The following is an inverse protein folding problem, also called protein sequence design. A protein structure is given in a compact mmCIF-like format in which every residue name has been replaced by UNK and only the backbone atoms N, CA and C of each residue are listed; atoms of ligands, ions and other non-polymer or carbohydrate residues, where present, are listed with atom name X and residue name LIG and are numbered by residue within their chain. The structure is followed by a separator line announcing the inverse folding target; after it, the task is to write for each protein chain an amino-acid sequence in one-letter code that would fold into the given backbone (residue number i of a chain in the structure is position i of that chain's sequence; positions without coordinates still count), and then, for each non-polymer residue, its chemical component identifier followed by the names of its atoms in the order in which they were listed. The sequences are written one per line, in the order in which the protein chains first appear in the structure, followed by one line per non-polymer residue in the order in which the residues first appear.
data_IF_020433064255
#
_entry.id   IF_020433064255
#
_cell.length_a   1.000
_cell.length_b   1.000
_cell.length_c   1.000
_cell.angle_alpha   90.00
_cell.angle_beta   90.00
_cell.angle_gamma   90.00
#
_symmetry.space_group_name_H-M   'P 1'
#
loop_
_entity.id
_entity.type
_entity.pdbx_description
1 polymer ?
#
# COMPACT_ATOMS: atom_id res chain seq x y z
N UNK A 1 12.18 23.22 -1.74
CA UNK A 1 11.16 23.58 -2.76
C UNK A 1 9.77 22.62 -2.99
N UNK A 2 8.50 23.14 -2.00
CA UNK A 2 7.69 22.06 -2.53
C UNK A 2 6.47 22.71 -1.20
N UNK A 3 6.29 23.73 -0.42
CA UNK A 3 5.39 24.02 0.65
C UNK A 3 4.49 24.99 -0.19
N UNK A 4 4.82 25.81 -1.07
CA UNK A 4 4.21 26.87 -1.98
C UNK A 4 3.06 26.18 -2.74
N UNK A 5 3.43 25.35 -3.60
CA UNK A 5 2.15 24.79 -4.72
C UNK A 5 1.25 23.68 -4.32
N UNK A 6 1.19 23.41 -2.87
CA UNK A 6 -0.13 22.61 -2.36
C UNK A 6 -1.11 23.39 -2.05
N UNK A 7 -0.77 24.73 -1.55
CA UNK A 7 -1.77 25.95 -0.85
C UNK A 7 -3.03 25.91 -1.41
N UNK A 8 -3.11 26.15 -2.87
CA UNK A 8 -4.29 26.34 -3.78
C UNK A 8 -5.20 24.93 -3.87
N UNK A 9 -4.88 23.50 -3.04
CA UNK A 9 -5.40 22.53 -3.54
C UNK A 9 -6.69 22.24 -2.74
N UNK A 10 -7.58 21.87 -2.88
CA UNK A 10 -8.30 21.40 -1.57
C UNK A 10 -7.97 20.18 -0.39
N UNK A 11 -8.06 19.75 0.17
CA UNK A 11 -8.34 19.25 1.72
C UNK A 11 -8.01 17.93 1.28
N UNK A 12 -8.83 17.33 0.43
CA UNK A 12 -9.08 15.90 -0.10
C UNK A 12 -8.10 15.56 -0.78
N UNK A 13 -7.61 16.92 -1.72
CA UNK A 13 -6.78 16.61 -2.76
C UNK A 13 -5.57 16.49 -2.40
N UNK A 14 -5.01 17.44 -1.95
CA UNK A 14 -3.70 17.45 -0.51
C UNK A 14 -3.53 15.82 0.25
N UNK A 15 -4.95 15.53 0.82
CA UNK A 15 -4.67 14.38 1.58
C UNK A 15 -4.52 13.30 0.87
N UNK A 16 -5.39 13.19 -0.51
CA UNK A 16 -4.76 11.80 -1.53
C UNK A 16 -4.00 11.95 -1.86
N UNK A 17 -2.84 13.27 -1.91
CA UNK A 17 -2.07 13.09 -2.97
C UNK A 17 -0.58 12.73 -1.75
N UNK A 18 -0.54 13.14 -0.90
CA UNK A 18 -0.19 12.77 0.05
C UNK A 18 0.01 11.71 0.81
N UNK A 19 -0.85 11.06 1.16
CA UNK A 19 -1.00 9.84 1.53
C UNK A 19 -0.61 8.51 0.57
N UNK A 20 -1.08 9.06 -1.18
CA UNK A 20 -0.30 8.22 -1.61
C UNK A 20 0.92 7.96 -1.85
N UNK A 21 1.77 9.03 -1.76
CA UNK A 21 3.50 9.28 -1.86
C UNK A 21 3.54 8.90 -0.99
N UNK A 22 3.33 8.83 0.54
CA UNK A 22 3.81 8.57 2.17
C UNK A 22 3.93 7.00 1.92
N UNK A 23 2.75 5.85 1.42
CA UNK A 23 2.76 4.92 1.45
C UNK A 23 3.58 4.19 0.25
N UNK A 24 3.58 4.75 -0.97
CA UNK A 24 4.13 4.22 -1.95
C UNK A 24 5.91 4.24 -1.45
N UNK A 25 6.51 5.72 -0.73
CA UNK A 25 7.88 5.55 -0.21
C UNK A 25 7.56 4.61 0.90
N UNK A 26 7.10 4.20 1.74
CA UNK A 26 7.25 2.94 2.62
C UNK A 26 7.52 2.15 2.26
N UNK A 27 6.62 1.53 0.63
CA UNK A 27 6.46 -0.02 -0.05
C UNK A 27 8.48 0.17 -0.62
N UNK A 28 8.74 1.48 -1.21
CA UNK A 28 10.13 1.02 -1.81
C UNK A 28 10.77 1.14 -0.75
N UNK A 29 10.98 1.49 0.66
CA UNK A 29 11.40 1.30 1.74
C UNK A 29 11.77 -0.04 2.46
N UNK A 30 10.72 -0.47 2.35
CA UNK A 30 10.21 -1.77 2.86
C UNK A 30 10.94 -2.91 1.67
N UNK A 31 11.14 -2.77 0.54
CA UNK A 31 11.45 -3.32 -0.74
C UNK A 31 13.12 -3.34 -0.30
N UNK A 32 13.23 -2.38 -0.32
CA UNK A 32 15.37 -1.91 -0.34
C UNK A 32 15.22 -2.92 0.78
N UNK A 33 14.65 -2.72 2.51
CA UNK A 33 14.89 -3.55 3.44
C UNK A 33 15.02 -4.63 3.41
N UNK A 34 14.04 -5.10 2.69
CA UNK A 34 13.44 -6.61 2.47
C UNK A 34 15.61 -7.54 1.91
N UNK A 35 15.46 -6.61 0.45
CA UNK A 35 16.51 -6.80 -0.36
C UNK A 35 17.77 -7.00 0.39
N UNK A 36 18.17 -6.27 1.57
CA UNK A 36 19.41 -5.78 1.89
C UNK A 36 19.45 -6.53 3.58
N UNK A 37 18.30 -7.31 3.22
CA UNK A 37 18.10 -8.24 5.09
C UNK A 37 19.16 -9.53 4.80
N UNK A 38 20.33 -9.85 4.34
CA UNK A 38 21.76 -10.55 4.80
C UNK A 38 21.43 -11.62 5.59
N UNK A 39 20.83 -11.25 6.80
CA UNK A 39 20.10 -12.65 7.84
C UNK A 39 19.15 -13.55 7.59
N UNK A 40 19.72 -14.42 6.89
CA UNK A 40 18.30 -15.65 7.38
C UNK A 40 18.20 -16.08 8.20
N UNK A 41 17.07 -17.05 8.26
CA UNK A 41 16.54 -17.71 9.45
C UNK A 41 15.51 -16.32 10.00
N UNK A 42 15.35 -16.34 11.42
CA UNK A 42 14.29 -15.79 12.50
C UNK A 42 14.41 -14.64 12.34
N UNK A 43 15.60 -13.24 11.86
CA UNK A 43 15.90 -11.97 11.72
C UNK A 43 14.92 -11.93 10.18
N UNK A 44 15.08 -12.60 9.06
CA UNK A 44 13.99 -12.31 7.67
C UNK A 44 12.79 -12.62 7.81
N UNK A 45 11.95 -13.90 8.88
CA UNK A 45 10.85 -14.05 8.93
C UNK A 45 10.09 -12.93 10.32
N UNK A 46 10.77 -12.12 10.96
CA UNK A 46 10.47 -10.75 11.47
C UNK A 46 10.51 -10.02 10.85
N UNK A 47 11.06 -9.69 9.78
CA UNK A 47 11.04 -8.46 8.76
C UNK A 47 10.15 -8.98 7.83
N UNK A 48 9.95 -9.86 6.95
CA UNK A 48 8.60 -9.97 6.34
C UNK A 48 7.41 -10.18 6.84
N UNK A 49 7.36 -10.31 8.46
CA UNK A 49 5.88 -10.20 9.05
C UNK A 49 5.30 -9.03 9.42
N UNK A 50 6.11 -8.06 9.61
CA UNK A 50 6.56 -6.68 9.96
C UNK A 50 5.98 -5.78 7.97
N UNK A 51 6.44 -6.48 7.24
CA UNK A 51 5.91 -5.88 5.96
C UNK A 51 4.65 -6.19 5.59
N UNK A 52 4.44 -7.69 5.68
CA UNK A 52 2.82 -8.07 5.87
C UNK A 52 1.79 -7.08 6.78
N UNK A 53 2.29 -6.79 7.90
CA UNK A 53 1.23 -5.87 9.22
C UNK A 53 1.01 -4.80 7.85
N UNK A 54 1.97 -4.31 7.55
CA UNK A 54 2.28 -2.91 6.35
C UNK A 54 1.06 -3.20 5.44
N UNK A 55 1.27 -4.17 4.86
CA UNK A 55 0.71 -4.71 3.10
C UNK A 55 -0.71 -4.53 3.74
N UNK A 56 -1.08 -5.14 4.93
CA UNK A 56 -2.24 -5.54 5.30
C UNK A 56 -3.39 -3.93 5.46
N UNK A 57 -2.07 -3.18 6.34
CA UNK A 57 -2.60 -2.03 6.35
C UNK A 57 -2.87 -0.77 5.78
N UNK A 58 -1.80 -1.00 4.27
CA UNK A 58 -2.53 -0.12 3.06
C UNK A 58 -3.33 -0.60 1.86
N UNK A 59 -3.77 -2.04 2.24
CA UNK A 59 -4.28 -2.62 1.16
C UNK A 59 -5.79 -2.10 2.00
N UNK A 60 -6.09 -2.13 2.88
CA UNK A 60 -7.67 -1.94 3.67
C UNK A 60 -7.77 -0.33 3.30
N UNK A 61 -6.34 0.70 3.36
CA UNK A 61 -6.43 1.88 3.41
C UNK A 61 -7.52 2.14 1.83
N UNK A 62 -6.26 1.64 0.74
CA UNK A 62 -7.05 2.14 -0.24
C UNK A 62 -7.90 1.29 -0.98
N UNK A 63 -8.80 0.03 -0.30
CA UNK A 63 -9.83 -0.51 -0.38
C UNK A 63 -11.37 1.06 0.53
N UNK A 64 -10.79 1.26 1.69
CA UNK A 64 -11.69 1.93 2.08
C UNK A 64 -11.64 3.78 1.84
N UNK A 65 -10.69 4.13 2.45
CA UNK A 65 -10.78 5.74 2.22
C UNK A 65 -10.15 6.06 1.69
N UNK A 66 -8.76 6.12 0.93
CA UNK A 66 -8.05 6.00 -0.44
C UNK A 66 -9.26 6.00 -1.71
N UNK A 67 -9.83 4.84 -1.99
CA UNK A 67 -11.25 5.11 -3.38
C UNK A 67 -11.94 5.98 -2.64
N UNK A 68 -12.53 6.14 -1.63
CA UNK A 68 -13.73 7.06 -1.30
C UNK A 68 -13.02 8.49 -1.51
N UNK A 69 -11.62 9.20 -0.78
CA UNK A 69 -10.94 10.24 -1.60
C UNK A 69 -10.90 10.41 -2.86
N UNK A 70 -10.92 9.54 -3.82
CA UNK A 70 -10.65 9.41 -5.19
C UNK A 70 -12.17 9.70 -5.91
N UNK A 71 -12.93 8.58 -5.16
CA UNK A 71 -13.91 9.36 -6.02
C UNK A 71 -14.70 10.47 -5.74
N UNK A 72 -14.72 10.81 -4.11
CA UNK A 72 -14.84 12.59 -3.88
C UNK A 72 -14.14 13.36 -4.90
N UNK A 73 -12.85 13.45 -4.83
CA UNK A 73 -12.72 14.37 -6.17
C UNK A 73 -13.11 13.88 -7.48
N UNK A 74 -12.84 12.88 -7.85
CA UNK A 74 -13.89 12.98 -8.97
C UNK A 74 -15.52 13.13 -9.17
N UNK A 75 -15.99 13.61 -8.50
CA UNK A 75 -17.66 13.87 -8.47
C UNK A 75 -17.18 15.69 -8.38
N UNK A 76 -16.30 16.23 -9.11
CA UNK A 76 -15.78 17.69 -9.14
C UNK A 76 -15.32 17.47 -10.30
N UNK A 77 -14.87 16.68 -11.20
CA UNK A 77 -13.87 17.08 -12.27
C UNK A 77 -14.69 16.06 -13.64
N UNK A 78 -14.35 16.73 -14.28
CA UNK A 78 -15.28 16.55 -15.97
C UNK A 78 -15.12 14.98 -16.40
N UNK A 79 -14.46 14.09 -16.02
CA UNK A 79 -14.11 13.02 -16.44
C UNK A 79 -15.03 11.69 -15.26
N UNK A 80 -15.73 12.36 -13.97
CA UNK A 80 -16.76 11.92 -12.91
C UNK A 80 -15.99 10.77 -12.30
N UNK A 81 -17.11 10.32 -11.16
CA UNK A 81 -16.76 8.75 -10.54
C UNK A 81 -17.16 7.75 -11.23
N UNK A 82 -17.41 7.67 -12.37
CA UNK A 82 -17.87 6.69 -12.71
C UNK A 82 -16.16 5.58 -13.42
N UNK A 83 -15.88 6.51 -14.50
CA UNK A 83 -14.39 6.61 -14.74
C UNK A 83 -13.61 6.53 -13.75
N UNK A 84 -13.35 7.28 -12.77
CA UNK A 84 -12.60 6.80 -12.07
C UNK A 84 -12.35 5.23 -11.14
N UNK A 85 -13.75 5.14 -10.86
CA UNK A 85 -14.16 3.52 -9.95
C UNK A 85 -13.87 2.89 -10.97
N UNK A 86 -13.99 2.55 -11.96
CA UNK A 86 -13.69 1.43 -13.45
C UNK A 86 -12.00 1.53 -13.06
N UNK A 87 -10.95 2.58 -13.00
CA UNK A 87 -9.98 2.61 -12.95
C UNK A 87 -9.20 1.78 -11.56
N UNK A 88 -9.78 2.11 -10.70
CA UNK A 88 -9.29 1.82 -9.51
C UNK A 88 -9.30 0.21 -9.45
N UNK A 89 -10.67 -0.39 -9.67
CA UNK A 89 -10.89 -1.91 -10.11
C UNK A 89 -9.98 -2.49 -10.99
N UNK A 90 -9.88 -2.03 -11.96
CA UNK A 90 -8.65 -2.11 -12.72
C UNK A 90 -7.49 -2.49 -12.39
N UNK A 91 -6.63 -1.56 -11.46
CA UNK A 91 -5.56 -1.10 -10.79
C UNK A 91 -5.84 -2.23 -9.67
N UNK A 92 -6.72 -3.14 -8.99
CA UNK A 92 -6.86 -3.64 -8.13
C UNK A 92 -7.01 -4.97 -8.36
N UNK A 93 -7.08 -5.31 -9.73
CA UNK A 93 -7.48 -6.64 -10.66
C UNK A 93 -5.94 -6.61 -11.05
N UNK A 94 -5.14 -5.88 -12.06
CA UNK A 94 -3.86 -6.06 -12.67
C UNK A 94 -2.79 -6.47 -11.70
N UNK A 95 -2.77 -5.74 -10.50
CA UNK A 95 -2.06 -5.84 -9.66
C UNK A 95 -2.28 -6.98 -8.13
N UNK A 96 -3.18 -7.52 -8.57
CA UNK A 96 -3.97 -8.47 -7.64
C UNK A 96 -3.70 -8.09 -5.87
N UNK A 97 -3.87 -6.99 -5.99
CA UNK A 97 -4.16 -6.26 -4.19
C UNK A 97 -4.82 -7.26 -3.16
N UNK A 98 -5.80 -8.30 -3.20
CA UNK A 98 -6.73 -9.14 -2.79
C UNK A 98 -5.27 -10.31 -2.00
N UNK A 99 -4.51 -10.64 -2.78
CA UNK A 99 -3.16 -11.29 -2.65
C UNK A 99 -2.80 -11.10 -1.26
N UNK A 100 -2.99 -9.92 -0.72
CA UNK A 100 -2.38 -10.02 0.41
C UNK A 100 -3.38 -9.79 1.72
N UNK A 101 -4.51 -10.54 0.99
CA UNK A 101 -5.31 -11.38 1.87
C UNK A 101 -4.94 -12.48 2.52
N UNK A 102 -3.74 -13.52 1.90
CA UNK A 102 -3.21 -14.87 2.60
C UNK A 102 -2.67 -14.16 4.10
N UNK A 103 -1.85 -12.85 4.36
CA UNK A 103 -1.16 -12.01 5.44
C UNK A 103 -2.04 -12.09 6.18
N UNK A 104 -3.20 -11.47 6.38
CA UNK A 104 -4.17 -11.17 7.19
C UNK A 104 -3.86 -11.76 8.76
N UNK A 105 -4.22 -12.99 8.68
CA UNK A 105 -3.61 -13.93 10.17
C UNK A 105 -2.34 -13.48 10.48
N UNK A 106 -1.56 -12.93 10.09
CA UNK A 106 -0.04 -12.41 10.77
C UNK A 106 0.15 -11.20 10.98
N UNK A 107 -1.28 -9.94 10.97
CA UNK A 107 -1.49 -9.08 10.95
C UNK A 107 -1.37 -8.53 12.29
N UNK A 108 0.07 -7.76 12.94
CA UNK A 108 -0.19 -7.45 14.22
C UNK A 108 0.31 -8.42 15.37
N UNK A 109 0.75 -9.83 15.08
CA UNK A 109 1.15 -11.08 15.29
C UNK A 109 2.13 -11.29 16.09
N UNK A 110 3.35 -10.76 14.78
CA UNK A 110 4.89 -10.63 15.18
C UNK A 110 5.49 -10.06 15.50
N UNK A 111 4.90 -8.72 15.11
CA UNK A 111 5.71 -7.46 15.73
C UNK A 111 5.49 -7.00 16.93
N UNK A 112 3.93 -7.75 17.83
CA UNK A 112 4.39 -7.96 18.93
C UNK A 112 5.22 -9.04 19.23
N UNK A 113 6.68 -8.91 20.10
CA UNK A 113 7.29 -9.94 20.19
C UNK A 113 7.25 -10.30 21.79
N UNK A 114 5.97 -9.63 22.39
CA UNK A 114 5.69 -10.29 23.51
C UNK A 114 4.41 -11.16 23.66
N UNK A 115 3.78 -11.09 22.72
CA UNK A 115 2.75 -12.46 22.56
C UNK A 115 2.99 -14.37 23.07
N UNK A 116 2.35 -14.40 23.95
CA UNK A 116 2.70 -16.13 24.19
C UNK A 116 2.54 -16.70 22.90
N UNK A 117 2.01 -16.76 22.05
CA UNK A 117 1.82 -17.65 20.73
C UNK A 117 2.97 -16.82 19.69
N UNK A 118 3.78 -15.79 19.88
CA UNK A 118 4.55 -15.50 18.79
C UNK A 118 5.39 -16.37 18.51
N UNK A 119 5.61 -17.38 19.24
CA UNK A 119 6.41 -18.54 18.43
C UNK A 119 5.94 -19.51 17.51
N UNK A 120 4.43 -19.83 17.34
CA UNK A 120 3.93 -20.44 17.09
C UNK A 120 3.11 -19.96 15.66
N UNK A 121 2.74 -18.33 15.59
CA UNK A 121 2.79 -17.88 14.51
C UNK A 121 3.85 -17.36 13.45
N UNK A 122 4.87 -17.45 14.23
CA UNK A 122 6.82 -17.31 13.46
C UNK A 122 7.08 -19.07 12.79
N UNK A 123 6.46 -20.14 13.74
CA UNK A 123 6.92 -21.02 12.72
C UNK A 123 5.53 -21.27 11.84
N UNK A 124 4.29 -20.88 11.47
CA UNK A 124 3.63 -20.74 10.69
C UNK A 124 3.79 -19.79 9.11
N UNK A 125 4.67 -18.84 9.45
CA UNK A 125 4.82 -17.60 8.67
C UNK A 125 5.99 -18.52 8.01
N UNK A 126 7.10 -19.39 8.88
CA UNK A 126 7.94 -19.73 8.31
C UNK A 126 7.88 -20.93 7.24
N UNK A 127 6.37 -21.70 7.52
CA UNK A 127 6.16 -22.14 6.18
C UNK A 127 5.61 -21.73 4.32
N UNK A 128 5.62 -20.73 5.02
CA UNK A 128 5.28 -19.38 3.51
C UNK A 128 6.31 -19.02 2.79
N UNK A 129 6.20 -18.92 1.58
CA UNK A 129 7.68 -18.80 -0.01
C UNK A 129 7.79 -17.56 0.27
N UNK A 130 9.46 -17.32 0.37
CA UNK A 130 9.98 -15.99 0.09
C UNK A 130 9.76 -15.23 -0.93
N UNK A 131 10.02 -16.22 -2.20
CA UNK A 131 10.18 -15.76 -3.88
C UNK A 131 8.67 -15.25 -3.78
N UNK A 132 7.14 -16.13 -2.90
CA UNK A 132 5.91 -15.28 -3.37
C UNK A 132 5.23 -14.34 -2.23
N UNK A 133 6.52 -14.19 -1.66
CA UNK A 133 5.86 -13.09 -0.89
C UNK A 133 6.52 -12.09 -1.44
N UNK A 134 7.68 -11.64 -1.48
CA UNK A 134 8.36 -10.99 -2.70
C UNK A 134 7.90 -10.36 -3.94
N UNK A 135 7.26 -11.27 -4.58
CA UNK A 135 6.08 -11.44 -5.48
C UNK A 135 5.06 -10.30 -5.53
N UNK A 136 4.43 -10.72 -4.25
CA UNK A 136 3.57 -9.71 -3.74
C UNK A 136 3.53 -8.46 -3.28
N UNK A 137 4.66 -8.45 -2.17
CA UNK A 137 5.58 -7.03 -2.23
C UNK A 137 5.85 -6.04 -3.57
N UNK A 138 6.50 -6.83 -4.18
CA UNK A 138 6.82 -5.97 -5.44
C UNK A 138 5.38 -5.86 -6.55
N UNK A 139 4.60 -6.21 -6.59
CA UNK A 139 3.57 -6.42 -7.31
C UNK A 139 2.58 -4.82 -6.52
N UNK A 140 2.17 -5.41 -4.80
CA UNK A 140 2.54 -4.07 -3.97
C UNK A 140 2.57 -2.60 -4.28
N UNK A 141 3.87 -2.86 -4.93
CA UNK A 141 4.97 -1.61 -4.83
C UNK A 141 4.07 -0.69 -5.95
N UNK A 142 3.97 -1.62 -7.49
CA UNK A 142 3.80 -1.16 -8.88
C UNK A 142 2.49 -0.32 -8.78
N UNK A 143 1.53 -1.31 -7.89
CA UNK A 143 0.02 -0.58 -7.10
C UNK A 143 0.19 0.57 -6.87
N UNK A 144 1.06 0.68 -5.52
CA UNK A 144 1.08 1.61 -4.95
C UNK A 144 1.05 3.22 -5.55
N UNK A 145 2.26 2.91 -6.50
CA UNK A 145 2.94 3.83 -7.79
C UNK A 145 1.76 4.23 -8.99
N UNK A 146 1.32 3.42 -9.43
CA UNK A 146 0.18 3.43 -10.35
C UNK A 146 -0.95 4.50 -9.63
N UNK A 147 -1.19 3.96 -8.12
CA UNK A 147 -2.46 4.69 -7.56
C UNK A 147 -1.92 6.48 -7.89
N UNK A 148 -0.54 6.38 -7.04
CA UNK A 148 0.03 7.77 -6.96
C UNK A 148 -0.26 8.23 -8.29
N UNK A 149 -0.32 7.85 -9.38
CA UNK A 149 -0.03 8.20 -10.59
C UNK A 149 -1.17 8.98 -11.05
N UNK A 150 -2.60 8.02 -11.02
CA UNK A 150 -3.90 8.18 -11.10
C UNK A 150 -4.13 9.76 -10.16
N UNK A 151 -3.69 9.23 -8.85
CA UNK A 151 -3.97 10.59 -8.07
C UNK A 151 -3.51 11.63 -8.38
N UNK A 152 -2.41 11.83 -8.57
CA UNK A 152 -1.57 13.18 -9.68
C UNK A 152 -2.36 13.07 -10.84
N UNK A 153 -2.83 12.60 -11.60
CA UNK A 153 -3.46 12.99 -12.98
C UNK A 153 -4.51 13.46 -12.65
N UNK A 154 -5.83 12.87 -11.36
CA UNK A 154 -6.72 13.42 -11.64
C UNK A 154 -6.71 15.02 -10.85
N UNK A 155 -5.95 15.14 -10.12
CA UNK A 155 -5.54 16.19 -9.07
C UNK A 155 -5.43 17.31 -10.45
N UNK A 156 -4.26 17.37 -11.65
CA UNK A 156 -4.27 17.92 -12.45
C UNK A 156 -3.94 18.32 -13.29
N UNK A 157 -5.49 17.42 -13.16
CA UNK A 157 -6.56 17.83 -14.78
C UNK A 157 -7.18 18.98 -14.41
N UNK A 158 -7.43 19.82 -14.10
CA UNK A 158 -7.77 21.15 -13.38
C UNK A 158 -7.01 22.17 -12.32
N UNK A 159 -5.65 21.51 -12.98
CA UNK A 159 -4.23 22.58 -12.25
C UNK A 159 -4.63 24.02 -13.26
N UNK A 160 -5.35 25.22 -12.49
CA UNK A 160 -5.15 26.80 -13.53
C UNK A 160 -4.58 26.82 -14.82
#
# INVERSE_FOLDING_TARGET
MADADLAHYPANEKTAWAMAAVIHCDFCRLVIAYEECEREGLARLLSMADISSKLVEARNWYNNAGSKLLKEIAASKPCGVEAVSRRIEQLKNTHGINRVNRYVDYRNKIGYHYDENAITYLQRFGGESAEEFFEVLSSFVRFSGDWAQLTKNLIQRNAP
#
